data_IF_578957437451
#
_entry.id   IF_578957437451
#
_cell.length_a   1.000
_cell.length_b   1.000
_cell.length_c   1.000
_cell.angle_alpha   90.00
_cell.angle_beta   90.00
_cell.angle_gamma   90.00
#
_symmetry.space_group_name_H-M   'P 1'
#
loop_
_entity.id
_entity.type
_entity.pdbx_description
1 polymer ?
#
# COMPACT_ATOMS: atom_id res chain seq x y z
N UNK A 1 2.60 3.41 -10.68
CA UNK A 1 3.09 4.87 -10.79
C UNK A 1 2.90 4.55 -9.30
N UNK A 2 4.52 5.66 -8.92
CA UNK A 2 4.73 5.40 -7.49
C UNK A 2 4.58 6.92 -6.97
N UNK A 3 3.70 7.37 -6.04
CA UNK A 3 3.48 8.75 -5.01
C UNK A 3 4.49 9.06 -3.84
N UNK A 4 4.96 9.85 -3.89
CA UNK A 4 5.69 10.46 -2.10
C UNK A 4 4.68 11.38 -1.73
N UNK A 5 4.54 10.46 -0.63
CA UNK A 5 3.63 11.46 0.56
C UNK A 5 4.15 11.44 1.99
N UNK A 6 3.78 12.60 2.55
CA UNK A 6 4.54 12.51 3.80
C UNK A 6 3.14 12.10 4.75
N UNK A 7 3.37 11.04 5.52
CA UNK A 7 1.99 10.54 6.24
C UNK A 7 1.46 11.29 7.23
N UNK A 8 -0.06 11.46 7.34
CA UNK A 8 -0.55 11.50 8.59
C UNK A 8 -0.91 10.52 9.72
N UNK A 9 -0.75 9.28 9.09
CA UNK A 9 -1.29 8.20 9.96
C UNK A 9 -0.15 6.81 9.82
N UNK A 10 0.13 6.32 11.07
CA UNK A 10 0.57 5.65 11.42
C UNK A 10 0.71 4.02 10.29
N UNK A 11 0.87 4.00 9.12
CA UNK A 11 1.19 2.25 8.64
C UNK A 11 1.76 1.52 8.66
N UNK A 12 1.78 0.08 8.31
CA UNK A 12 3.54 -0.72 8.52
C UNK A 12 3.90 -0.66 7.17
N UNK A 13 5.00 -0.88 6.97
CA UNK A 13 5.67 -1.03 5.57
C UNK A 13 6.07 -2.42 5.14
N UNK A 14 5.41 -2.19 4.31
CA UNK A 14 5.38 -4.07 3.66
C UNK A 14 6.76 -5.30 3.46
N UNK A 15 8.08 -3.97 3.70
CA UNK A 15 8.96 -4.72 3.34
C UNK A 15 9.64 -5.30 4.74
N UNK A 16 9.62 -4.45 5.63
CA UNK A 16 10.37 -4.06 7.24
C UNK A 16 9.23 -4.72 8.23
N UNK A 17 8.12 -4.44 7.92
CA UNK A 17 6.73 -4.72 9.01
C UNK A 17 7.10 -3.69 10.16
N UNK A 18 8.10 -2.71 9.80
CA UNK A 18 8.45 -1.11 11.19
C UNK A 18 7.13 -0.38 10.87
N UNK A 19 6.58 0.55 11.68
CA UNK A 19 5.71 1.25 11.70
C UNK A 19 6.83 2.47 10.92
N UNK A 20 5.55 3.13 10.02
CA UNK A 20 5.78 4.01 9.56
C UNK A 20 5.71 5.41 10.38
N UNK A 21 6.78 6.65 10.35
CA UNK A 21 5.81 7.39 11.34
C UNK A 21 5.33 9.00 10.95
N UNK A 22 5.16 9.87 11.40
CA UNK A 22 4.41 10.90 10.62
C UNK A 22 5.67 11.79 10.19
N UNK A 23 5.57 11.99 8.76
CA UNK A 23 6.68 13.15 8.46
C UNK A 23 7.25 12.27 7.50
N UNK A 24 7.98 10.78 7.65
CA UNK A 24 8.21 10.35 6.93
C UNK A 24 8.15 10.34 5.39
N UNK A 25 8.96 10.08 4.72
CA UNK A 25 8.97 10.01 3.43
C UNK A 25 8.65 8.37 3.15
N UNK A 26 7.25 7.96 2.09
CA UNK A 26 7.32 7.06 1.91
C UNK A 26 6.86 6.32 0.02
N UNK A 27 6.84 5.42 -0.72
CA UNK A 27 6.78 4.98 -1.40
C UNK A 27 5.10 4.35 -1.03
N UNK A 28 4.04 4.97 -1.94
CA UNK A 28 2.65 3.98 -1.89
C UNK A 28 2.54 3.56 -3.23
N UNK A 29 2.34 2.41 -3.32
CA UNK A 29 1.99 1.35 -4.45
C UNK A 29 0.20 0.88 -4.55
N UNK A 30 -0.14 1.35 -5.31
CA UNK A 30 -1.45 0.92 -5.80
C UNK A 30 -1.67 -0.78 -6.38
N UNK A 31 -2.24 -1.47 -5.56
CA UNK A 31 -2.36 -2.93 -5.68
C UNK A 31 -3.93 -3.17 -6.04
N UNK A 32 -3.78 -3.15 -7.65
CA UNK A 32 -5.85 -4.25 -8.03
C UNK A 32 -5.61 -5.55 -8.29
N UNK A 33 -6.50 -5.84 -6.96
CA UNK A 33 -6.42 -7.62 -7.37
C UNK A 33 -7.98 -7.66 -8.11
N UNK A 34 -7.83 -8.70 -8.42
CA UNK A 34 -9.23 -8.72 -9.49
C UNK A 34 -9.40 -10.69 -8.35
N UNK A 35 -10.89 -10.67 -8.08
CA UNK A 35 -11.16 -11.87 -7.40
C UNK A 35 -12.68 -12.72 -8.41
N UNK A 36 -12.55 -13.64 -9.09
CA UNK A 36 -13.69 -14.38 -9.35
C UNK A 36 -14.49 -14.83 -8.35
N UNK A 37 -15.94 -14.43 -8.22
CA UNK A 37 -16.55 -15.28 -7.07
C UNK A 37 -17.68 -15.89 -8.36
N UNK A 38 -18.09 -16.80 -7.97
CA UNK A 38 -19.19 -17.79 -8.68
C UNK A 38 -20.82 -16.98 -9.17
N UNK A 39 -21.11 -16.34 -7.92
CA UNK A 39 -21.71 -15.62 -8.06
C UNK A 39 -22.31 -14.04 -8.28
N UNK A 40 -20.72 -13.91 -7.90
CA UNK A 40 -20.94 -12.22 -8.36
C UNK A 40 -20.05 -11.61 -9.36
N UNK A 41 -19.45 -12.78 -9.75
CA UNK A 41 -18.67 -12.42 -11.21
C UNK A 41 -17.26 -11.61 -10.88
N UNK A 42 -16.38 -11.36 -11.78
CA UNK A 42 -15.30 -10.75 -11.47
C UNK A 42 -15.13 -9.07 -10.90
N UNK A 43 -15.07 -9.65 -9.67
CA UNK A 43 -14.85 -8.33 -8.69
C UNK A 43 -13.09 -7.33 -8.75
N UNK A 44 -13.27 -6.18 -8.35
CA UNK A 44 -11.63 -5.77 -8.04
C UNK A 44 -11.88 -5.02 -7.40
N UNK A 45 -10.54 -5.29 -6.13
CA UNK A 45 -10.69 -4.48 -5.10
C UNK A 45 -8.91 -3.97 -5.18
N UNK A 46 -8.95 -2.39 -4.68
CA UNK A 46 -7.58 -1.94 -4.55
C UNK A 46 -7.39 -1.56 -3.32
N UNK A 47 -5.97 -2.00 -3.35
CA UNK A 47 -5.44 -1.88 -2.13
C UNK A 47 -4.50 -1.08 -2.03
N UNK A 48 -3.90 -0.90 -1.34
CA UNK A 48 -2.89 0.65 -0.77
C UNK A 48 -1.72 0.26 -0.43
N UNK A 49 -0.19 -0.31 -0.93
CA UNK A 49 0.55 -0.58 -0.01
C UNK A 49 1.60 0.56 0.39
N UNK A 50 2.30 0.21 1.27
CA UNK A 50 2.93 1.25 1.74
C UNK A 50 4.59 0.76 1.87
N UNK A 51 5.40 1.62 1.55
CA UNK A 51 6.81 1.37 1.95
C UNK A 51 7.88 2.04 2.36
N UNK A 52 9.02 1.89 3.36
CA UNK A 52 10.09 3.07 3.65
C UNK A 52 10.62 2.98 1.94
N UNK A 53 11.38 4.23 1.90
CA UNK A 53 12.18 4.70 0.83
C UNK A 53 13.18 4.07 0.46
N UNK A 54 13.93 3.78 2.01
CA UNK A 54 15.17 2.96 2.17
C UNK A 54 14.53 1.39 2.24
N UNK A 55 13.61 0.63 2.44
CA UNK A 55 13.34 -0.48 2.39
C UNK A 55 13.75 -1.07 0.91
N UNK A 56 14.60 -2.39 0.58
CA UNK A 56 14.70 -2.56 -0.45
C UNK A 56 14.45 -4.02 -0.37
#
# INVERSE_FOLDING_TARGET
MIYTQKTKHRKRCIECSRLIQDGEEILMHKVITEKYYPVKGLMKFVKWQFRHIGCA
#
